data_IF_126301291878
#
_entry.id   IF_126301291878
#
_cell.length_a   1.000
_cell.length_b   1.000
_cell.length_c   1.000
_cell.angle_alpha   90.00
_cell.angle_beta   90.00
_cell.angle_gamma   90.00
#
_symmetry.space_group_name_H-M   'P 1'
#
loop_
_entity.id
_entity.type
_entity.pdbx_description
1 polymer ?
2 non-polymer ?
3 non-polymer ?
#
# COMPACT_ATOMS: atom_id res chain seq x y z
N UNK A 11 13.58 -23.53 14.25
CA UNK A 11 13.98 -22.18 13.85
C UNK A 11 13.34 -21.79 12.51
N UNK A 12 12.85 -20.56 12.45
CA UNK A 12 12.16 -20.05 11.28
C UNK A 12 13.02 -19.02 10.53
N UNK A 13 14.25 -18.84 10.98
CA UNK A 13 15.13 -17.84 10.40
C UNK A 13 15.88 -18.33 9.16
N UNK A 14 15.97 -17.45 8.17
CA UNK A 14 16.82 -17.59 7.00
C UNK A 14 17.27 -16.21 6.54
N UNK A 15 18.32 -16.11 5.69
CA UNK A 15 18.92 -14.79 5.44
C UNK A 15 17.96 -13.76 4.86
N UNK A 16 16.97 -14.20 4.09
CA UNK A 16 15.98 -13.30 3.51
C UNK A 16 14.98 -12.76 4.52
N UNK A 17 14.52 -13.61 5.44
CA UNK A 17 13.53 -13.21 6.42
C UNK A 17 14.14 -12.72 7.73
N UNK A 18 15.42 -12.41 7.70
CA UNK A 18 16.13 -11.94 8.88
C UNK A 18 15.95 -10.44 9.07
N UNK A 19 15.96 -9.98 10.34
CA UNK A 19 15.93 -8.55 10.66
C UNK A 19 16.98 -7.79 9.86
N UNK A 20 16.79 -6.50 9.64
CA UNK A 20 17.67 -5.82 8.72
C UNK A 20 18.65 -5.00 9.54
N UNK A 21 19.91 -5.38 9.39
CA UNK A 21 21.01 -4.85 10.19
C UNK A 21 21.18 -3.36 9.89
N UNK A 22 21.56 -2.60 10.92
CA UNK A 22 21.78 -1.16 10.81
C UNK A 22 22.62 -0.74 9.60
N UNK A 23 23.74 -1.42 9.38
CA UNK A 23 24.60 -1.12 8.24
C UNK A 23 23.95 -1.43 6.89
N UNK A 24 22.96 -2.33 6.86
CA UNK A 24 22.31 -2.65 5.59
C UNK A 24 21.18 -1.69 5.19
N UNK A 25 20.89 -0.69 6.02
CA UNK A 25 19.73 0.16 5.78
C UNK A 25 20.09 1.22 4.74
N UNK A 26 19.14 1.58 3.87
CA UNK A 26 19.47 2.41 2.71
C UNK A 26 18.48 3.52 2.34
N UNK A 27 17.38 3.63 3.09
CA UNK A 27 16.35 4.62 2.76
C UNK A 27 16.18 5.70 3.84
N UNK A 28 16.55 6.93 3.52
CA UNK A 28 16.35 8.00 4.48
C UNK A 28 15.02 8.67 4.23
N UNK A 29 14.77 9.82 4.89
CA UNK A 29 13.49 10.50 4.76
C UNK A 29 13.20 11.08 3.38
N UNK A 30 14.20 11.62 2.70
CA UNK A 30 13.97 12.19 1.37
C UNK A 30 13.67 11.07 0.37
N UNK A 31 14.28 9.92 0.58
CA UNK A 31 14.24 8.84 -0.39
C UNK A 31 12.89 8.12 -0.32
N UNK A 32 12.36 8.02 0.89
CA UNK A 32 11.07 7.37 1.13
C UNK A 32 9.95 8.19 0.49
N UNK A 33 10.08 9.51 0.60
CA UNK A 33 9.21 10.43 -0.12
C UNK A 33 9.30 10.20 -1.63
N UNK A 34 10.49 9.88 -2.11
CA UNK A 34 10.72 9.76 -3.54
C UNK A 34 10.14 8.44 -4.01
N UNK A 35 9.94 7.52 -3.07
CA UNK A 35 9.31 6.25 -3.35
C UNK A 35 7.79 6.42 -3.35
N UNK A 36 7.28 7.15 -2.36
CA UNK A 36 5.86 7.34 -2.18
C UNK A 36 5.23 8.25 -3.23
N UNK A 37 6.01 9.21 -3.74
CA UNK A 37 5.52 10.18 -4.69
C UNK A 37 5.19 9.43 -5.99
N UNK A 38 6.12 8.60 -6.41
CA UNK A 38 5.96 7.82 -7.64
C UNK A 38 5.00 6.66 -7.43
N UNK A 39 4.93 6.17 -6.20
CA UNK A 39 4.02 5.08 -5.84
C UNK A 39 2.56 5.51 -5.83
N UNK A 40 2.31 6.81 -5.62
CA UNK A 40 0.95 7.31 -5.61
C UNK A 40 0.45 7.62 -7.02
N UNK A 41 1.39 7.85 -7.93
CA UNK A 41 1.06 8.07 -9.34
C UNK A 41 0.73 6.75 -10.01
N UNK A 42 -0.55 6.41 -10.08
CA UNK A 42 -0.98 5.17 -10.69
C UNK A 42 -2.43 5.23 -11.16
N UNK A 43 -2.70 4.52 -12.26
CA UNK A 43 -3.96 4.56 -12.99
C UNK A 43 -5.24 4.51 -12.13
N UNK A 44 -5.25 3.67 -11.12
CA UNK A 44 -6.46 3.39 -10.34
C UNK A 44 -7.05 4.63 -9.66
N UNK A 45 -6.21 5.63 -9.39
CA UNK A 45 -6.70 6.83 -8.73
C UNK A 45 -7.44 7.73 -9.70
N UNK A 46 -7.20 7.53 -11.00
CA UNK A 46 -7.98 8.20 -12.03
C UNK A 46 -9.44 7.76 -11.93
N UNK A 47 -9.64 6.45 -11.87
CA UNK A 47 -10.97 5.87 -11.80
C UNK A 47 -11.72 6.31 -10.55
N UNK A 48 -11.08 6.17 -9.39
CA UNK A 48 -11.73 6.51 -8.13
C UNK A 48 -12.16 7.97 -8.10
N UNK A 49 -11.22 8.86 -8.39
CA UNK A 49 -11.47 10.30 -8.21
C UNK A 49 -12.38 10.82 -9.32
N UNK A 50 -12.32 10.16 -10.47
CA UNK A 50 -13.23 10.41 -11.56
C UNK A 50 -14.68 10.12 -11.22
N UNK A 51 -14.93 8.86 -10.84
CA UNK A 51 -16.23 8.40 -10.36
C UNK A 51 -16.75 9.17 -9.15
N UNK A 52 -15.85 9.77 -8.38
CA UNK A 52 -16.25 10.59 -7.23
C UNK A 52 -17.01 11.83 -7.68
N UNK A 53 -16.74 12.28 -8.90
CA UNK A 53 -17.37 13.49 -9.42
C UNK A 53 -18.89 13.34 -9.54
N UNK A 54 -19.36 12.10 -9.66
CA UNK A 54 -20.77 11.79 -9.54
C UNK A 54 -21.42 12.27 -8.24
N UNK A 55 -20.69 12.22 -7.13
CA UNK A 55 -21.31 12.53 -5.85
C UNK A 55 -20.87 13.89 -5.29
N UNK A 56 -19.71 14.38 -5.72
CA UNK A 56 -19.22 15.67 -5.25
C UNK A 56 -18.56 16.41 -6.39
N UNK A 57 -18.31 17.71 -6.20
CA UNK A 57 -17.59 18.47 -7.21
C UNK A 57 -16.10 18.37 -6.95
N UNK A 58 -15.32 18.52 -8.01
CA UNK A 58 -13.86 18.35 -7.99
C UNK A 58 -13.05 18.84 -6.79
N UNK A 59 -13.23 20.08 -6.36
CA UNK A 59 -12.48 20.59 -5.21
C UNK A 59 -12.69 19.75 -3.95
N UNK A 60 -13.93 19.35 -3.68
CA UNK A 60 -14.21 18.46 -2.56
C UNK A 60 -13.51 17.11 -2.71
N UNK A 61 -13.40 16.63 -3.95
CA UNK A 61 -12.75 15.35 -4.20
C UNK A 61 -11.27 15.43 -3.84
N UNK A 62 -10.66 16.53 -4.26
CA UNK A 62 -9.29 16.88 -3.88
C UNK A 62 -9.13 16.93 -2.36
N UNK A 63 -10.18 17.41 -1.70
CA UNK A 63 -10.16 17.52 -0.24
C UNK A 63 -10.34 16.13 0.36
N UNK A 64 -11.23 15.33 -0.22
CA UNK A 64 -11.39 13.95 0.23
C UNK A 64 -10.10 13.16 0.03
N UNK A 65 -9.33 13.57 -0.98
CA UNK A 65 -8.04 12.95 -1.24
C UNK A 65 -7.01 13.37 -0.20
N UNK A 66 -6.84 14.69 -0.03
CA UNK A 66 -5.99 15.23 1.00
C UNK A 66 -6.35 14.75 2.41
N UNK A 67 -7.64 14.64 2.68
CA UNK A 67 -8.08 14.12 3.98
C UNK A 67 -7.74 12.64 4.10
N UNK A 68 -8.12 11.87 3.09
CA UNK A 68 -7.83 10.45 3.06
C UNK A 68 -6.36 10.09 3.03
N UNK A 69 -5.58 10.92 2.34
CA UNK A 69 -4.12 10.80 2.34
C UNK A 69 -3.53 11.00 3.73
N UNK A 70 -4.09 11.96 4.45
CA UNK A 70 -3.59 12.34 5.77
C UNK A 70 -3.90 11.31 6.86
N UNK A 71 -5.09 10.72 6.82
CA UNK A 71 -5.43 9.68 7.79
C UNK A 71 -4.52 8.46 7.60
N UNK A 72 -4.18 8.20 6.35
CA UNK A 72 -3.30 7.09 6.00
C UNK A 72 -1.92 7.27 6.64
N UNK A 73 -1.39 8.49 6.51
CA UNK A 73 -0.15 8.91 7.15
C UNK A 73 -0.11 8.86 8.68
N UNK A 74 -1.13 9.42 9.32
CA UNK A 74 -1.35 9.23 10.76
C UNK A 74 -1.28 7.76 11.18
N UNK A 75 -1.77 6.89 10.30
CA UNK A 75 -1.69 5.45 10.51
C UNK A 75 -0.29 4.90 10.28
N UNK A 76 0.40 5.48 9.29
CA UNK A 76 1.75 5.05 8.97
C UNK A 76 2.71 5.31 10.12
N UNK A 77 2.64 6.52 10.69
CA UNK A 77 3.41 6.88 11.89
C UNK A 77 3.45 5.79 12.97
N UNK A 78 2.35 5.06 13.13
CA UNK A 78 2.25 4.03 14.15
C UNK A 78 2.62 2.64 13.62
N UNK A 79 2.16 2.31 12.43
CA UNK A 79 2.39 0.97 11.89
C UNK A 79 3.82 0.78 11.38
N UNK A 80 4.59 1.86 11.31
CA UNK A 80 5.93 1.76 10.71
C UNK A 80 6.99 1.74 11.79
N UNK A 81 6.58 2.01 13.03
CA UNK A 81 7.55 2.35 14.06
C UNK A 81 8.39 1.15 14.49
N UNK A 82 7.77 -0.02 14.51
CA UNK A 82 8.48 -1.23 14.89
C UNK A 82 9.43 -1.72 13.80
N UNK A 83 9.05 -1.51 12.55
CA UNK A 83 9.83 -1.99 11.42
C UNK A 83 11.09 -1.15 11.21
N UNK A 84 10.97 0.15 11.40
CA UNK A 84 12.11 1.06 11.29
C UNK A 84 13.14 0.74 12.37
N UNK A 85 12.66 0.61 13.60
CA UNK A 85 13.54 0.41 14.74
C UNK A 85 14.19 -0.98 14.68
N UNK A 86 13.40 -2.01 14.36
CA UNK A 86 13.88 -3.38 14.50
C UNK A 86 14.14 -4.12 13.19
N UNK A 87 13.98 -3.46 12.05
CA UNK A 87 14.24 -4.09 10.77
C UNK A 87 13.45 -5.33 10.40
N UNK A 88 12.27 -5.54 10.99
CA UNK A 88 11.55 -6.79 10.74
C UNK A 88 10.49 -6.73 9.64
N UNK A 89 10.20 -7.91 9.09
CA UNK A 89 9.06 -8.16 8.22
C UNK A 89 7.70 -7.71 8.76
N UNK A 90 6.74 -7.59 7.84
CA UNK A 90 5.32 -7.58 8.19
C UNK A 90 4.89 -8.96 8.67
N UNK A 91 5.13 -9.97 7.84
CA UNK A 91 4.70 -11.33 8.11
C UNK A 91 5.24 -11.80 9.45
N UNK A 92 6.50 -11.48 9.71
CA UNK A 92 7.12 -11.77 10.99
C UNK A 92 6.48 -10.98 12.15
N UNK A 93 6.23 -9.70 11.92
CA UNK A 93 5.65 -8.85 12.96
C UNK A 93 4.23 -9.24 13.39
N UNK A 94 3.46 -9.88 12.52
CA UNK A 94 2.10 -10.27 12.87
C UNK A 94 2.12 -11.40 13.90
N UNK A 95 3.25 -12.11 13.96
CA UNK A 95 3.44 -13.22 14.87
C UNK A 95 3.24 -12.83 16.34
N UNK A 96 3.42 -11.55 16.65
CA UNK A 96 3.34 -11.07 18.03
C UNK A 96 1.94 -11.25 18.65
N UNK A 97 0.92 -10.48 18.17
CA UNK A 97 -0.39 -10.62 18.82
C UNK A 97 -1.12 -11.91 18.45
N UNK A 98 -1.19 -12.21 17.15
CA UNK A 98 -1.72 -13.48 16.68
C UNK A 98 -0.65 -14.52 16.92
N UNK A 99 -0.89 -15.79 16.61
CA UNK A 99 0.16 -16.76 16.85
C UNK A 99 1.33 -16.64 15.92
N UNK A 100 2.29 -17.56 16.03
CA UNK A 100 3.32 -17.74 15.02
C UNK A 100 2.73 -18.31 13.73
N UNK A 101 1.65 -19.06 13.89
CA UNK A 101 0.93 -19.66 12.79
C UNK A 101 -0.42 -18.99 12.64
N UNK A 102 -1.06 -18.73 13.77
CA UNK A 102 -2.29 -17.97 13.81
C UNK A 102 -2.23 -16.65 13.04
N UNK A 103 -1.06 -16.04 12.97
CA UNK A 103 -0.90 -14.85 12.13
C UNK A 103 -1.18 -15.12 10.66
N UNK A 104 -0.99 -16.36 10.23
CA UNK A 104 -1.23 -16.73 8.83
C UNK A 104 -2.67 -16.47 8.39
N UNK A 105 -3.59 -16.47 9.35
CA UNK A 105 -4.99 -16.21 9.05
C UNK A 105 -5.16 -14.76 8.57
N UNK A 106 -4.97 -13.74 9.44
CA UNK A 106 -5.02 -12.41 8.83
C UNK A 106 -4.03 -12.20 7.68
N UNK A 107 -2.81 -12.73 7.79
CA UNK A 107 -1.82 -12.54 6.74
C UNK A 107 -2.21 -13.16 5.39
N UNK A 108 -2.94 -14.28 5.41
CA UNK A 108 -3.42 -14.86 4.15
C UNK A 108 -4.50 -13.99 3.54
N UNK A 109 -5.36 -13.45 4.41
CA UNK A 109 -6.32 -12.43 4.02
C UNK A 109 -5.58 -11.31 3.31
N UNK A 110 -4.52 -10.82 3.94
CA UNK A 110 -3.83 -9.65 3.45
C UNK A 110 -2.95 -9.92 2.21
N UNK A 111 -2.26 -11.05 2.19
CA UNK A 111 -1.42 -11.39 1.04
C UNK A 111 -2.23 -11.55 -0.24
N UNK A 112 -3.48 -11.96 -0.08
CA UNK A 112 -4.42 -12.12 -1.17
C UNK A 112 -4.81 -10.78 -1.79
N UNK A 113 -5.18 -9.85 -0.93
CA UNK A 113 -5.40 -8.45 -1.30
C UNK A 113 -4.21 -7.91 -2.08
N UNK A 114 -3.02 -8.05 -1.51
CA UNK A 114 -1.79 -7.49 -2.09
C UNK A 114 -1.65 -8.03 -3.51
N UNK A 115 -1.81 -9.35 -3.60
CA UNK A 115 -1.72 -10.11 -4.84
C UNK A 115 -2.78 -9.68 -5.87
N UNK A 116 -3.99 -9.43 -5.40
CA UNK A 116 -5.06 -8.89 -6.25
C UNK A 116 -4.68 -7.60 -6.97
N UNK A 117 -4.06 -6.66 -6.26
CA UNK A 117 -3.66 -5.41 -6.88
C UNK A 117 -2.55 -5.63 -7.91
N UNK A 118 -1.71 -6.63 -7.67
CA UNK A 118 -0.59 -6.92 -8.55
C UNK A 118 -1.01 -7.36 -9.95
N UNK A 119 -2.00 -8.24 -10.01
CA UNK A 119 -2.51 -8.69 -11.29
C UNK A 119 -3.31 -7.62 -11.99
N UNK A 120 -3.97 -6.76 -11.22
CA UNK A 120 -4.68 -5.64 -11.81
C UNK A 120 -3.72 -4.67 -12.50
N UNK A 121 -2.67 -4.24 -11.80
CA UNK A 121 -1.75 -3.29 -12.40
C UNK A 121 -0.85 -3.89 -13.49
N UNK A 122 -0.55 -5.18 -13.40
CA UNK A 122 0.25 -5.81 -14.45
C UNK A 122 -0.54 -5.74 -15.75
N UNK A 123 -1.85 -5.93 -15.59
CA UNK A 123 -2.82 -5.81 -16.66
C UNK A 123 -2.83 -4.42 -17.28
N UNK A 124 -2.99 -3.40 -16.44
CA UNK A 124 -2.98 -2.02 -16.92
C UNK A 124 -1.67 -1.72 -17.64
N UNK A 125 -0.57 -2.21 -17.06
CA UNK A 125 0.75 -2.10 -17.65
C UNK A 125 0.82 -2.74 -19.01
N UNK A 126 0.27 -3.96 -19.09
CA UNK A 126 0.20 -4.73 -20.31
C UNK A 126 -0.61 -4.00 -21.37
N UNK A 127 -1.75 -3.46 -20.96
CA UNK A 127 -2.61 -2.68 -21.84
C UNK A 127 -1.78 -1.58 -22.48
N UNK A 128 -0.93 -0.96 -21.67
CA UNK A 128 -0.13 0.16 -22.13
C UNK A 128 0.86 -0.33 -23.19
N UNK A 129 1.62 -1.37 -22.85
CA UNK A 129 2.65 -1.88 -23.75
C UNK A 129 2.03 -2.39 -25.03
N UNK A 130 0.84 -2.98 -24.92
CA UNK A 130 0.14 -3.54 -26.06
C UNK A 130 -0.33 -2.42 -26.98
N UNK A 131 -0.78 -1.33 -26.39
CA UNK A 131 -1.10 -0.13 -27.13
C UNK A 131 0.11 0.50 -27.82
N UNK A 132 1.26 0.53 -27.16
CA UNK A 132 2.47 1.07 -27.79
C UNK A 132 2.83 0.27 -29.03
N UNK A 133 2.75 -1.05 -28.92
CA UNK A 133 3.11 -1.93 -30.03
C UNK A 133 2.12 -1.86 -31.18
N UNK A 134 0.82 -1.92 -30.87
CA UNK A 134 -0.17 -1.93 -31.94
C UNK A 134 -0.26 -0.56 -32.61
N UNK A 135 0.23 0.48 -31.93
CA UNK A 135 0.38 1.79 -32.55
C UNK A 135 1.70 1.85 -33.31
N UNK A 136 2.29 0.69 -33.54
CA UNK A 136 3.52 0.59 -34.32
C UNK A 136 3.42 -0.61 -35.26
N UNK A 137 3.05 -1.76 -34.71
CA UNK A 137 3.23 -3.03 -35.42
C UNK A 137 1.83 -3.59 -35.72
N UNK A 138 0.81 -2.87 -35.26
CA UNK A 138 -0.58 -3.27 -35.39
C UNK A 138 -0.97 -4.59 -34.73
N UNK A 139 0.03 -5.37 -34.36
CA UNK A 139 -0.14 -6.65 -33.67
C UNK A 139 -0.69 -6.34 -32.28
N UNK A 140 -1.76 -7.02 -31.87
CA UNK A 140 -2.46 -6.62 -30.65
C UNK A 140 -2.83 -7.83 -29.79
N UNK A 141 -1.79 -8.54 -29.35
CA UNK A 141 -1.92 -9.63 -28.41
C UNK A 141 -1.60 -9.12 -27.00
N UNK A 142 -2.57 -9.22 -26.10
CA UNK A 142 -2.40 -8.76 -24.71
C UNK A 142 -1.81 -9.78 -23.72
N UNK A 143 -2.38 -11.01 -23.64
CA UNK A 143 -1.85 -12.00 -22.69
C UNK A 143 -0.34 -12.23 -22.75
N UNK A 144 0.24 -12.25 -23.94
CA UNK A 144 1.68 -12.38 -24.06
C UNK A 144 2.36 -11.20 -23.37
N UNK A 145 1.82 -10.00 -23.57
CA UNK A 145 2.38 -8.78 -22.99
C UNK A 145 2.12 -8.70 -21.49
N UNK A 146 1.05 -9.37 -21.05
CA UNK A 146 0.79 -9.55 -19.63
C UNK A 146 1.94 -10.29 -18.97
N UNK A 147 2.11 -11.57 -19.31
CA UNK A 147 3.23 -12.39 -18.84
C UNK A 147 4.58 -11.68 -18.89
N UNK A 148 5.01 -11.29 -20.10
CA UNK A 148 6.22 -10.50 -20.28
C UNK A 148 6.39 -9.34 -19.29
N UNK A 149 5.29 -8.66 -18.96
CA UNK A 149 5.37 -7.58 -17.98
C UNK A 149 5.49 -8.14 -16.57
N UNK A 150 4.57 -9.04 -16.22
CA UNK A 150 4.69 -9.80 -14.99
C UNK A 150 6.12 -10.24 -14.79
N UNK A 151 6.71 -10.75 -15.88
CA UNK A 151 8.07 -11.26 -15.86
C UNK A 151 9.08 -10.14 -15.61
N UNK A 152 8.92 -9.02 -16.33
CA UNK A 152 9.83 -7.88 -16.23
C UNK A 152 9.83 -7.29 -14.82
N UNK A 153 8.66 -7.22 -14.21
CA UNK A 153 8.54 -6.73 -12.84
C UNK A 153 9.28 -7.63 -11.88
N UNK A 154 9.10 -8.94 -12.03
CA UNK A 154 9.79 -9.94 -11.20
C UNK A 154 11.30 -9.75 -11.21
N UNK A 155 11.86 -9.54 -12.40
CA UNK A 155 13.30 -9.46 -12.55
C UNK A 155 13.83 -8.15 -12.00
N UNK A 156 13.06 -7.08 -12.17
CA UNK A 156 13.39 -5.81 -11.54
C UNK A 156 13.12 -5.82 -10.04
N UNK A 157 12.22 -6.70 -9.60
CA UNK A 157 11.95 -6.83 -8.17
C UNK A 157 13.02 -7.65 -7.46
N UNK A 158 13.71 -8.51 -8.22
CA UNK A 158 14.88 -9.23 -7.70
C UNK A 158 15.91 -8.34 -7.02
N UNK A 159 16.09 -7.14 -7.54
CA UNK A 159 17.04 -6.18 -6.98
C UNK A 159 16.44 -5.48 -5.75
N UNK A 160 15.35 -6.05 -5.24
CA UNK A 160 14.59 -5.53 -4.11
C UNK A 160 14.49 -4.02 -4.05
N UNK A 161 14.60 -3.48 -2.83
CA UNK A 161 14.41 -2.05 -2.65
C UNK A 161 15.48 -1.19 -3.35
N UNK A 162 16.59 -1.82 -3.75
CA UNK A 162 17.69 -1.14 -4.42
C UNK A 162 17.31 -0.56 -5.77
N UNK A 163 16.65 -1.39 -6.58
CA UNK A 163 16.09 -0.95 -7.86
C UNK A 163 14.96 0.04 -7.65
N UNK A 164 13.96 -0.40 -6.88
CA UNK A 164 12.80 0.42 -6.49
C UNK A 164 13.23 1.85 -6.19
N UNK A 165 14.26 2.00 -5.37
CA UNK A 165 14.63 3.30 -4.83
C UNK A 165 15.22 4.14 -5.95
N UNK A 166 15.97 3.50 -6.86
CA UNK A 166 16.58 4.23 -7.97
C UNK A 166 15.56 4.58 -9.06
N UNK A 167 14.66 3.64 -9.33
CA UNK A 167 13.60 3.85 -10.31
C UNK A 167 12.59 4.93 -9.94
N UNK A 168 12.28 5.03 -8.66
CA UNK A 168 11.28 6.01 -8.19
C UNK A 168 11.79 7.43 -8.06
N UNK A 169 13.08 7.62 -7.82
CA UNK A 169 13.62 8.96 -7.73
C UNK A 169 13.70 9.61 -9.10
N UNK A 170 14.02 8.81 -10.11
CA UNK A 170 14.03 9.29 -11.49
C UNK A 170 12.66 9.37 -12.15
N UNK A 171 11.76 8.44 -11.82
CA UNK A 171 10.39 8.53 -12.33
C UNK A 171 9.66 9.75 -11.79
N UNK A 172 9.85 10.03 -10.50
CA UNK A 172 9.11 11.09 -9.80
C UNK A 172 9.02 12.42 -10.58
N UNK A 173 10.17 13.05 -10.92
CA UNK A 173 10.04 14.34 -11.61
C UNK A 173 9.46 14.21 -13.01
N UNK A 174 9.87 13.17 -13.73
CA UNK A 174 9.34 12.89 -15.05
C UNK A 174 7.83 12.72 -15.01
N UNK A 175 7.36 11.86 -14.12
CA UNK A 175 5.94 11.69 -13.86
C UNK A 175 5.27 13.00 -13.45
N UNK A 176 5.94 13.75 -12.58
CA UNK A 176 5.48 15.07 -12.15
C UNK A 176 5.33 16.03 -13.33
N UNK A 177 6.28 15.96 -14.26
CA UNK A 177 6.24 16.87 -15.41
C UNK A 177 5.19 16.44 -16.43
N UNK A 178 5.20 15.17 -16.82
CA UNK A 178 4.17 14.62 -17.70
C UNK A 178 2.75 14.96 -17.22
N UNK A 179 2.60 15.08 -15.90
CA UNK A 179 1.31 15.35 -15.28
C UNK A 179 0.89 16.81 -15.30
N UNK A 180 1.81 17.69 -14.94
CA UNK A 180 1.59 19.13 -15.05
C UNK A 180 1.32 19.54 -16.50
N UNK A 181 2.06 18.94 -17.42
CA UNK A 181 1.79 19.06 -18.85
C UNK A 181 0.37 18.63 -19.20
N UNK A 182 -0.03 17.48 -18.66
CA UNK A 182 -1.35 16.91 -18.88
C UNK A 182 -2.50 17.87 -18.55
N UNK A 183 -2.41 18.47 -17.36
CA UNK A 183 -3.32 19.53 -16.95
C UNK A 183 -3.33 20.74 -17.88
N UNK A 184 -2.15 21.09 -18.38
CA UNK A 184 -2.05 22.21 -19.30
C UNK A 184 -2.78 21.93 -20.62
N UNK A 185 -2.44 20.81 -21.25
CA UNK A 185 -3.14 20.33 -22.45
C UNK A 185 -4.67 20.30 -22.37
N UNK A 186 -5.20 19.82 -21.25
CA UNK A 186 -6.64 19.78 -21.06
C UNK A 186 -7.20 21.18 -20.96
N UNK A 187 -6.87 21.87 -19.87
CA UNK A 187 -7.35 23.21 -19.59
C UNK A 187 -7.27 24.10 -20.83
N UNK A 188 -6.08 24.17 -21.42
CA UNK A 188 -5.86 24.94 -22.65
C UNK A 188 -6.83 24.51 -23.74
N UNK A 189 -6.73 23.25 -24.14
CA UNK A 189 -7.48 22.71 -25.25
C UNK A 189 -8.99 22.74 -25.07
N UNK A 190 -9.42 22.90 -23.82
CA UNK A 190 -10.84 23.04 -23.51
C UNK A 190 -11.21 24.49 -23.28
N UNK A 191 -10.18 25.33 -23.16
CA UNK A 191 -10.32 26.78 -23.02
C UNK A 191 -10.95 27.10 -21.67
N UNK A 192 -10.44 26.43 -20.63
CA UNK A 192 -11.03 26.53 -19.29
C UNK A 192 -9.95 26.81 -18.25
N UNK A 193 -10.27 27.68 -17.29
CA UNK A 193 -9.34 27.96 -16.19
C UNK A 193 -9.36 26.83 -15.17
N UNK A 194 -8.34 26.76 -14.34
CA UNK A 194 -8.27 25.76 -13.28
C UNK A 194 -9.44 25.88 -12.30
N UNK A 195 -9.76 27.11 -11.93
CA UNK A 195 -10.82 27.36 -10.95
C UNK A 195 -12.20 26.96 -11.44
N UNK A 196 -12.41 27.05 -12.75
CA UNK A 196 -13.70 26.69 -13.33
C UNK A 196 -13.97 25.19 -13.25
N UNK A 197 -12.99 24.38 -13.64
CA UNK A 197 -13.14 22.93 -13.60
C UNK A 197 -13.30 22.43 -12.17
N UNK A 198 -12.71 23.17 -11.23
CA UNK A 198 -12.75 22.80 -9.82
C UNK A 198 -14.14 22.69 -9.18
N UNK A 199 -15.18 23.20 -9.82
CA UNK A 199 -16.52 23.05 -9.25
C UNK A 199 -17.58 22.50 -10.21
N UNK A 200 -17.15 21.86 -11.28
CA UNK A 200 -18.05 21.38 -12.32
C UNK A 200 -18.80 20.08 -12.01
N UNK A 201 -18.46 19.42 -10.91
CA UNK A 201 -19.00 18.09 -10.65
C UNK A 201 -20.26 17.97 -9.83
N UNK A 202 -20.45 16.80 -9.23
CA UNK A 202 -21.35 16.63 -8.10
C UNK A 202 -22.78 16.93 -8.46
N UNK A 203 -23.27 16.26 -9.50
CA UNK A 203 -24.62 16.47 -9.98
C UNK A 203 -25.53 15.27 -9.70
N UNK A 204 -25.21 14.52 -8.65
CA UNK A 204 -25.95 13.32 -8.30
C UNK A 204 -25.67 12.90 -6.85
N UNK A 205 -25.83 13.84 -5.89
CA UNK A 205 -25.42 13.61 -4.50
C UNK A 205 -26.16 12.46 -3.81
N UNK A 206 -25.59 11.99 -2.70
CA UNK A 206 -26.11 10.83 -2.00
C UNK A 206 -25.04 10.20 -1.11
N UNK A 207 -23.83 10.09 -1.64
CA UNK A 207 -22.71 9.56 -0.90
C UNK A 207 -22.23 10.55 0.17
N UNK A 208 -22.11 10.10 1.42
CA UNK A 208 -21.56 10.96 2.48
C UNK A 208 -20.10 11.33 2.21
N UNK A 209 -19.69 12.55 2.58
CA UNK A 209 -18.31 12.97 2.40
C UNK A 209 -17.35 12.13 3.24
N UNK A 210 -17.85 11.56 4.33
CA UNK A 210 -17.04 10.70 5.18
C UNK A 210 -16.68 9.42 4.44
N UNK A 211 -17.62 8.91 3.65
CA UNK A 211 -17.43 7.66 2.95
C UNK A 211 -16.55 7.95 1.74
N UNK A 212 -16.43 9.23 1.42
CA UNK A 212 -15.56 9.66 0.34
C UNK A 212 -14.12 9.57 0.81
N UNK A 213 -13.86 10.20 1.95
CA UNK A 213 -12.54 10.17 2.57
C UNK A 213 -12.11 8.72 2.76
N UNK A 214 -13.06 7.93 3.24
CA UNK A 214 -12.89 6.50 3.50
C UNK A 214 -12.59 5.64 2.26
N UNK A 215 -12.83 6.17 1.07
CA UNK A 215 -12.55 5.39 -0.14
C UNK A 215 -11.07 5.52 -0.50
N UNK A 216 -10.48 6.67 -0.21
CA UNK A 216 -9.06 6.85 -0.47
C UNK A 216 -8.21 6.25 0.66
N UNK A 217 -8.74 6.26 1.88
CA UNK A 217 -8.08 5.59 2.99
C UNK A 217 -8.10 4.08 2.76
N UNK A 218 -9.23 3.59 2.27
CA UNK A 218 -9.39 2.18 1.98
C UNK A 218 -8.58 1.71 0.79
N UNK A 219 -7.98 2.67 0.09
CA UNK A 219 -7.17 2.35 -1.08
C UNK A 219 -5.78 1.85 -0.73
N UNK A 220 -5.12 2.56 0.17
CA UNK A 220 -3.73 2.24 0.53
C UNK A 220 -3.61 1.40 1.80
N UNK A 221 -4.73 0.99 2.37
CA UNK A 221 -4.71 0.34 3.68
C UNK A 221 -3.84 -0.90 3.72
N UNK A 222 -3.85 -1.68 2.64
CA UNK A 222 -3.00 -2.86 2.55
C UNK A 222 -1.53 -2.47 2.70
N UNK A 223 -1.11 -1.46 1.94
CA UNK A 223 0.25 -0.95 2.02
C UNK A 223 0.55 -0.35 3.38
N UNK A 224 -0.39 0.46 3.89
CA UNK A 224 -0.23 1.11 5.18
C UNK A 224 -0.08 0.11 6.32
N UNK A 225 -0.94 -0.90 6.33
CA UNK A 225 -0.91 -1.94 7.35
C UNK A 225 0.40 -2.74 7.31
N UNK A 226 0.85 -3.07 6.10
CA UNK A 226 2.03 -3.90 5.93
C UNK A 226 3.19 -3.13 5.32
N UNK A 227 3.30 -1.85 5.66
CA UNK A 227 4.44 -1.05 5.21
C UNK A 227 5.80 -1.65 5.58
N UNK A 228 5.87 -2.35 6.71
CA UNK A 228 7.08 -3.02 7.19
C UNK A 228 8.05 -3.41 6.08
N UNK A 229 7.51 -4.04 5.06
CA UNK A 229 8.26 -4.65 3.98
C UNK A 229 8.99 -3.61 3.13
N UNK A 230 8.60 -2.36 3.32
CA UNK A 230 9.24 -1.23 2.65
C UNK A 230 10.12 -0.46 3.63
N UNK A 231 9.59 -0.29 4.84
CA UNK A 231 10.14 0.68 5.79
C UNK A 231 11.15 0.04 6.75
N UNK A 232 11.22 -1.29 6.78
CA UNK A 232 12.32 -2.01 7.43
C UNK A 232 13.67 -1.71 6.82
N UNK A 233 13.67 -0.91 5.77
CA UNK A 233 14.88 -0.51 5.07
C UNK A 233 15.29 0.93 5.35
N UNK A 234 14.49 1.64 6.15
CA UNK A 234 14.81 3.03 6.44
C UNK A 234 15.95 3.17 7.44
N UNK A 235 16.61 4.33 7.38
CA UNK A 235 17.81 4.58 8.17
C UNK A 235 17.48 4.95 9.61
N UNK A 236 18.12 4.29 10.57
CA UNK A 236 17.85 4.57 11.97
C UNK A 236 19.16 4.76 12.74
N UNK A 237 19.14 5.63 13.75
CA UNK A 237 20.23 5.69 14.71
C UNK A 237 19.88 4.94 15.98
N UNK A 238 20.51 3.77 16.19
CA UNK A 238 20.23 2.91 17.34
C UNK A 238 20.39 3.59 18.70
N UNK A 239 21.23 4.62 18.76
CA UNK A 239 21.49 5.30 20.02
C UNK A 239 20.73 6.60 20.21
N UNK A 240 19.49 6.63 19.71
CA UNK A 240 18.60 7.75 19.95
C UNK A 240 17.99 7.63 21.34
N UNK A 241 16.84 8.25 21.54
CA UNK A 241 16.13 8.15 22.80
C UNK A 241 14.64 8.06 22.49
N UNK A 242 13.79 8.04 23.51
CA UNK A 242 12.35 8.11 23.30
C UNK A 242 11.97 9.31 22.43
N UNK A 243 12.65 10.44 22.66
CA UNK A 243 12.21 11.68 22.04
C UNK A 243 12.91 11.85 20.70
N UNK A 244 14.08 11.24 20.54
CA UNK A 244 14.74 11.26 19.26
C UNK A 244 14.20 10.19 18.32
N UNK A 245 13.71 9.10 18.90
CA UNK A 245 13.02 8.07 18.12
C UNK A 245 11.68 8.57 17.60
N UNK A 246 11.03 9.42 18.39
CA UNK A 246 9.73 9.96 18.00
C UNK A 246 9.83 10.98 16.88
N UNK A 247 10.83 11.86 16.93
CA UNK A 247 11.05 12.77 15.82
C UNK A 247 11.45 12.01 14.56
N UNK A 248 12.17 10.90 14.75
CA UNK A 248 12.55 10.04 13.64
C UNK A 248 11.34 9.43 12.94
N UNK A 249 10.48 8.81 13.74
CA UNK A 249 9.18 8.33 13.27
C UNK A 249 8.41 9.43 12.58
N UNK A 250 8.42 10.62 13.19
CA UNK A 250 7.67 11.75 12.68
C UNK A 250 8.29 12.28 11.40
N UNK A 251 9.62 12.28 11.33
CA UNK A 251 10.32 12.75 10.15
C UNK A 251 10.05 11.84 8.94
N UNK A 252 9.99 10.54 9.20
CA UNK A 252 9.59 9.57 8.18
C UNK A 252 8.12 9.69 7.78
N UNK A 253 7.24 9.72 8.78
CA UNK A 253 5.82 9.95 8.57
C UNK A 253 5.56 11.24 7.79
N UNK A 254 6.32 12.27 8.11
CA UNK A 254 6.20 13.55 7.42
C UNK A 254 6.62 13.39 5.96
N UNK A 255 7.64 12.57 5.74
CA UNK A 255 8.18 12.35 4.40
C UNK A 255 7.20 11.59 3.52
N UNK A 256 6.38 10.75 4.13
CA UNK A 256 5.40 9.97 3.38
C UNK A 256 4.23 10.85 3.00
N UNK A 257 3.95 11.84 3.84
CA UNK A 257 2.87 12.78 3.58
C UNK A 257 3.21 13.63 2.37
N UNK A 258 4.45 14.13 2.34
CA UNK A 258 4.83 15.00 1.25
C UNK A 258 5.03 14.22 -0.03
N UNK A 259 5.07 12.88 0.07
CA UNK A 259 5.20 12.08 -1.13
C UNK A 259 3.88 11.69 -1.76
N UNK A 260 2.92 11.26 -0.93
CA UNK A 260 1.68 10.70 -1.46
C UNK A 260 0.57 11.73 -1.65
N UNK A 261 0.59 12.79 -0.86
CA UNK A 261 -0.40 13.86 -1.00
C UNK A 261 -0.25 14.64 -2.32
N UNK A 262 0.83 15.45 -2.49
CA UNK A 262 0.92 16.21 -3.75
C UNK A 262 0.87 15.36 -5.01
N UNK A 263 1.35 14.12 -4.93
CA UNK A 263 1.26 13.22 -6.08
C UNK A 263 -0.19 12.83 -6.37
N UNK A 264 -0.91 12.41 -5.34
CA UNK A 264 -2.23 11.85 -5.57
C UNK A 264 -3.28 12.95 -5.71
N UNK A 265 -2.95 14.16 -5.27
CA UNK A 265 -3.81 15.31 -5.51
C UNK A 265 -3.78 15.80 -6.96
N UNK A 266 -2.59 15.93 -7.53
CA UNK A 266 -2.44 16.30 -8.94
C UNK A 266 -3.08 15.29 -9.91
N UNK A 267 -2.86 14.01 -9.65
CA UNK A 267 -3.35 12.96 -10.53
C UNK A 267 -4.78 12.55 -10.21
N UNK A 268 -5.18 12.72 -8.96
CA UNK A 268 -6.57 12.56 -8.59
C UNK A 268 -7.38 13.59 -9.38
N UNK A 269 -6.92 14.83 -9.31
CA UNK A 269 -7.50 15.93 -10.08
C UNK A 269 -7.61 15.65 -11.58
N UNK A 270 -6.60 15.02 -12.15
CA UNK A 270 -6.64 14.64 -13.56
C UNK A 270 -7.75 13.64 -13.88
N UNK A 271 -7.93 12.66 -13.00
CA UNK A 271 -8.98 11.69 -13.17
C UNK A 271 -10.35 12.35 -13.09
N UNK A 272 -10.50 13.22 -12.10
CA UNK A 272 -11.74 13.98 -11.92
C UNK A 272 -12.01 14.89 -13.11
N UNK A 273 -10.99 15.63 -13.51
CA UNK A 273 -11.06 16.52 -14.67
C UNK A 273 -11.46 15.81 -15.96
N UNK A 274 -10.79 14.71 -16.27
CA UNK A 274 -11.20 13.81 -17.35
C UNK A 274 -12.70 13.50 -17.34
N UNK A 275 -13.19 13.02 -16.21
CA UNK A 275 -14.60 12.66 -16.03
C UNK A 275 -15.51 13.80 -16.40
N UNK A 276 -15.17 14.98 -15.90
CA UNK A 276 -16.05 16.13 -15.86
C UNK A 276 -16.07 16.91 -17.18
N UNK A 277 -14.93 16.92 -17.87
CA UNK A 277 -14.83 17.56 -19.18
C UNK A 277 -15.44 16.74 -20.32
N UNK A 278 -15.33 15.41 -20.26
CA UNK A 278 -15.55 14.60 -21.46
C UNK A 278 -16.39 13.34 -21.16
N UNK A 279 -16.55 13.04 -19.87
CA UNK A 279 -17.39 11.94 -19.45
C UNK A 279 -16.65 10.63 -19.24
N UNK A 280 -15.33 10.69 -19.36
CA UNK A 280 -14.49 9.50 -19.18
C UNK A 280 -13.38 9.78 -18.18
N UNK A 281 -13.11 8.82 -17.30
CA UNK A 281 -12.05 8.94 -16.31
C UNK A 281 -10.66 8.75 -16.91
N UNK A 282 -10.62 8.08 -18.06
CA UNK A 282 -9.37 7.78 -18.75
C UNK A 282 -8.90 8.98 -19.56
N UNK A 283 -7.72 9.53 -19.19
CA UNK A 283 -7.13 10.72 -19.79
C UNK A 283 -6.77 10.52 -21.27
N UNK A 284 -6.52 9.30 -21.72
CA UNK A 284 -6.27 9.06 -23.15
C UNK A 284 -7.42 9.61 -23.97
N UNK A 285 -8.60 9.12 -23.64
CA UNK A 285 -9.83 9.61 -24.25
C UNK A 285 -10.09 11.09 -24.01
N UNK A 286 -10.06 11.55 -22.76
CA UNK A 286 -10.43 12.93 -22.50
C UNK A 286 -9.54 13.94 -23.22
N UNK A 287 -8.24 13.67 -23.30
CA UNK A 287 -7.33 14.60 -23.97
C UNK A 287 -7.38 14.49 -25.49
N UNK A 288 -7.55 13.27 -25.98
CA UNK A 288 -7.67 13.00 -27.42
C UNK A 288 -8.80 13.78 -28.06
N UNK A 289 -9.99 13.63 -27.49
CA UNK A 289 -11.18 14.37 -27.90
C UNK A 289 -10.92 15.88 -27.83
N UNK A 290 -10.76 16.38 -26.61
CA UNK A 290 -10.63 17.82 -26.34
C UNK A 290 -9.67 18.52 -27.33
N UNK A 291 -8.70 17.76 -27.81
CA UNK A 291 -7.64 18.30 -28.66
C UNK A 291 -7.93 17.85 -30.10
N UNK A 292 -8.81 16.87 -30.23
CA UNK A 292 -9.26 16.42 -31.54
C UNK A 292 -8.17 15.60 -32.20
N UNK A 293 -7.84 14.48 -31.57
CA UNK A 293 -6.84 13.57 -32.10
C UNK A 293 -5.45 14.02 -31.69
N UNK A 294 -4.51 13.08 -31.70
CA UNK A 294 -3.11 13.38 -31.40
C UNK A 294 -2.19 12.49 -32.23
N UNK A 295 -1.00 13.00 -32.51
CA UNK A 295 -0.01 12.25 -33.28
C UNK A 295 0.38 10.94 -32.62
N UNK A 296 0.77 9.97 -33.44
CA UNK A 296 1.19 8.64 -32.97
C UNK A 296 2.31 8.73 -31.90
N UNK A 297 3.36 9.53 -32.15
CA UNK A 297 4.31 9.83 -31.06
C UNK A 297 3.64 10.22 -29.73
N UNK A 298 2.96 11.37 -29.71
CA UNK A 298 2.36 11.88 -28.46
C UNK A 298 1.36 10.92 -27.81
N UNK A 299 0.98 9.88 -28.55
CA UNK A 299 0.12 8.83 -28.00
C UNK A 299 0.96 7.83 -27.23
N UNK A 300 1.90 7.21 -27.95
CA UNK A 300 2.97 6.39 -27.38
C UNK A 300 3.54 6.92 -26.07
N UNK A 301 3.85 8.22 -26.04
CA UNK A 301 4.18 8.93 -24.80
C UNK A 301 3.26 8.58 -23.64
N UNK A 302 1.96 8.87 -23.78
CA UNK A 302 0.97 8.60 -22.74
C UNK A 302 1.10 7.18 -22.21
N UNK A 303 1.31 6.27 -23.13
CA UNK A 303 1.39 4.86 -22.81
C UNK A 303 2.71 4.53 -22.11
N UNK A 304 3.77 5.22 -22.49
CA UNK A 304 5.03 5.13 -21.77
C UNK A 304 4.82 5.60 -20.33
N UNK A 305 3.98 6.62 -20.17
CA UNK A 305 3.59 7.14 -18.85
C UNK A 305 2.94 6.06 -17.99
N UNK A 306 1.81 5.52 -18.47
CA UNK A 306 1.11 4.44 -17.78
C UNK A 306 2.06 3.35 -17.35
N UNK A 307 2.97 2.99 -18.25
CA UNK A 307 3.96 1.98 -17.94
C UNK A 307 4.88 2.48 -16.84
N UNK A 308 5.40 3.69 -17.00
CA UNK A 308 6.22 4.30 -15.96
C UNK A 308 5.45 4.49 -14.65
N UNK A 309 4.16 4.78 -14.76
CA UNK A 309 3.31 4.96 -13.59
C UNK A 309 2.91 3.66 -12.91
N UNK A 310 2.91 2.58 -13.68
CA UNK A 310 2.57 1.28 -13.12
C UNK A 310 3.80 0.69 -12.47
N UNK A 311 4.95 0.94 -13.10
CA UNK A 311 6.21 0.39 -12.64
C UNK A 311 6.64 1.02 -11.32
N UNK A 312 6.19 2.25 -11.10
CA UNK A 312 6.56 2.98 -9.89
C UNK A 312 5.67 2.63 -8.72
N UNK A 313 4.64 1.83 -8.96
CA UNK A 313 3.70 1.49 -7.90
C UNK A 313 3.58 0.00 -7.61
N UNK A 314 3.29 -0.78 -8.66
CA UNK A 314 3.07 -2.22 -8.54
C UNK A 314 4.13 -3.00 -7.73
N UNK A 315 5.40 -3.09 -8.21
CA UNK A 315 6.41 -3.86 -7.46
C UNK A 315 6.46 -3.58 -5.95
N UNK A 316 6.73 -2.33 -5.58
CA UNK A 316 6.95 -1.95 -4.19
C UNK A 316 5.72 -2.18 -3.33
N UNK A 317 4.56 -1.89 -3.89
CA UNK A 317 3.31 -1.95 -3.13
C UNK A 317 2.62 -3.31 -3.15
N UNK A 318 2.84 -4.10 -4.21
CA UNK A 318 2.04 -5.31 -4.40
C UNK A 318 2.82 -6.63 -4.41
N UNK A 319 4.11 -6.60 -4.73
CA UNK A 319 4.86 -7.82 -4.92
C UNK A 319 5.83 -8.13 -3.77
N UNK A 320 6.46 -7.10 -3.24
CA UNK A 320 7.31 -7.21 -2.06
C UNK A 320 6.69 -8.02 -0.91
N UNK A 321 5.46 -7.70 -0.55
CA UNK A 321 4.86 -8.28 0.66
C UNK A 321 4.40 -9.74 0.56
N UNK A 322 3.96 -10.20 -0.62
CA UNK A 322 3.73 -11.65 -0.63
C UNK A 322 5.04 -12.44 -0.70
N UNK A 323 6.03 -11.89 -1.40
CA UNK A 323 7.37 -12.45 -1.42
C UNK A 323 7.87 -12.79 -0.03
N UNK A 324 7.94 -11.76 0.82
CA UNK A 324 8.40 -11.92 2.19
C UNK A 324 7.48 -12.82 3.01
N UNK A 325 6.22 -12.91 2.61
CA UNK A 325 5.28 -13.81 3.28
C UNK A 325 5.62 -15.28 3.02
N UNK A 326 5.99 -15.56 1.78
CA UNK A 326 6.44 -16.89 1.38
C UNK A 326 7.76 -17.30 2.01
N UNK A 327 8.79 -16.49 1.81
CA UNK A 327 10.14 -16.86 2.22
C UNK A 327 10.35 -16.89 3.74
N UNK A 328 9.31 -16.55 4.49
CA UNK A 328 9.44 -16.33 5.92
C UNK A 328 8.53 -17.30 6.68
N UNK A 329 7.58 -17.87 5.95
CA UNK A 329 6.75 -18.93 6.50
C UNK A 329 7.29 -20.30 6.11
N UNK A 330 7.78 -20.40 4.87
CA UNK A 330 8.46 -21.60 4.42
C UNK A 330 9.94 -21.30 4.18
N UNK A 331 10.71 -21.06 5.25
CA UNK A 331 12.00 -20.40 5.05
C UNK A 331 13.07 -21.25 4.35
N UNK A 332 12.94 -22.57 4.43
CA UNK A 332 13.85 -23.48 3.75
C UNK A 332 13.36 -23.85 2.36
N UNK A 333 12.08 -23.59 2.13
CA UNK A 333 11.47 -23.78 0.81
C UNK A 333 11.61 -22.58 -0.11
N UNK A 334 11.41 -21.38 0.43
CA UNK A 334 11.43 -20.19 -0.40
C UNK A 334 12.52 -19.20 0.02
N UNK A 335 13.00 -18.44 -0.96
CA UNK A 335 13.85 -17.28 -0.69
C UNK A 335 13.12 -16.06 -1.26
N UNK A 336 13.57 -14.86 -0.89
CA UNK A 336 12.96 -13.63 -1.40
C UNK A 336 12.74 -13.68 -2.90
N UNK A 337 13.83 -13.86 -3.65
CA UNK A 337 13.77 -13.95 -5.10
C UNK A 337 12.85 -15.06 -5.61
N UNK A 338 12.81 -16.16 -4.86
CA UNK A 338 11.98 -17.29 -5.26
C UNK A 338 10.52 -17.03 -4.88
N UNK A 339 10.34 -16.23 -3.83
CA UNK A 339 9.01 -15.89 -3.34
C UNK A 339 8.34 -14.90 -4.28
N UNK A 340 9.15 -14.00 -4.83
CA UNK A 340 8.75 -13.11 -5.89
C UNK A 340 8.23 -13.81 -7.14
N UNK A 341 8.94 -14.85 -7.59
CA UNK A 341 8.49 -15.65 -8.71
C UNK A 341 7.17 -16.39 -8.47
N UNK A 342 7.01 -16.97 -7.28
CA UNK A 342 5.77 -17.65 -6.93
C UNK A 342 4.60 -16.69 -6.68
N UNK A 343 4.90 -15.46 -6.25
CA UNK A 343 3.84 -14.51 -5.96
C UNK A 343 3.27 -13.89 -7.23
N UNK A 344 4.16 -13.58 -8.17
CA UNK A 344 3.76 -13.00 -9.45
C UNK A 344 3.06 -14.00 -10.36
N UNK A 345 3.28 -15.28 -10.15
CA UNK A 345 2.60 -16.31 -10.92
C UNK A 345 1.20 -16.54 -10.36
N UNK A 346 1.12 -16.83 -9.07
CA UNK A 346 -0.18 -16.90 -8.39
C UNK A 346 -0.97 -15.63 -8.70
N UNK A 347 -0.34 -14.47 -8.50
CA UNK A 347 -0.90 -13.17 -8.80
C UNK A 347 -1.65 -13.08 -10.12
N UNK A 348 -0.99 -13.50 -11.20
CA UNK A 348 -1.56 -13.41 -12.54
C UNK A 348 -2.65 -14.46 -12.74
N UNK A 349 -2.49 -15.58 -12.04
CA UNK A 349 -3.47 -16.66 -12.10
C UNK A 349 -4.72 -16.40 -11.25
N UNK A 350 -4.80 -15.23 -10.61
CA UNK A 350 -6.03 -14.80 -9.98
C UNK A 350 -6.93 -14.04 -10.95
N UNK A 351 -6.43 -13.80 -12.15
CA UNK A 351 -7.11 -13.01 -13.19
C UNK A 351 -8.06 -11.92 -12.70
N UNK A 352 -7.54 -10.95 -11.91
CA UNK A 352 -8.31 -9.95 -11.16
C UNK A 352 -8.98 -8.94 -12.09
N UNK A 353 -8.65 -8.99 -13.37
CA UNK A 353 -9.15 -8.08 -14.39
C UNK A 353 -10.59 -8.41 -14.78
N UNK A 354 -11.18 -9.39 -14.09
CA UNK A 354 -12.53 -9.82 -14.38
C UNK A 354 -13.46 -9.58 -13.18
N UNK A 355 -12.94 -8.90 -12.17
CA UNK A 355 -13.71 -8.63 -10.96
C UNK A 355 -14.87 -7.68 -11.27
N UNK A 356 -16.08 -8.16 -11.03
CA UNK A 356 -17.29 -7.36 -11.27
C UNK A 356 -17.42 -6.20 -10.28
N UNK A 357 -17.71 -5.01 -10.78
CA UNK A 357 -17.93 -3.86 -9.92
C UNK A 357 -17.08 -2.64 -10.22
N UNK A 358 -17.02 -1.73 -9.25
CA UNK A 358 -16.10 -0.61 -9.30
C UNK A 358 -15.25 -0.54 -8.04
N UNK A 359 -14.21 0.30 -8.07
CA UNK A 359 -13.14 0.23 -7.08
C UNK A 359 -13.66 0.75 -5.75
N UNK A 360 -14.20 1.96 -5.77
CA UNK A 360 -14.78 2.61 -4.59
C UNK A 360 -15.35 1.66 -3.52
N UNK A 361 -16.30 0.82 -3.93
CA UNK A 361 -16.96 -0.09 -3.00
C UNK A 361 -15.97 -1.16 -2.54
N UNK A 362 -15.07 -1.54 -3.43
CA UNK A 362 -14.01 -2.48 -3.15
C UNK A 362 -13.08 -1.82 -2.14
N UNK A 363 -12.80 -0.55 -2.37
CA UNK A 363 -11.89 0.18 -1.49
C UNK A 363 -12.58 0.36 -0.14
N UNK A 364 -13.91 0.54 -0.17
CA UNK A 364 -14.71 0.62 1.05
C UNK A 364 -14.68 -0.71 1.81
N UNK A 365 -14.52 -1.78 1.04
CA UNK A 365 -14.33 -3.14 1.54
C UNK A 365 -12.97 -3.36 2.19
N UNK A 366 -11.92 -2.98 1.46
CA UNK A 366 -10.55 -3.14 1.93
C UNK A 366 -10.28 -2.48 3.29
N UNK A 367 -10.80 -1.28 3.51
CA UNK A 367 -10.58 -0.65 4.79
C UNK A 367 -11.20 -1.42 5.96
N UNK A 368 -12.50 -1.67 5.89
CA UNK A 368 -13.18 -2.33 7.00
C UNK A 368 -12.80 -3.81 7.18
N UNK A 369 -12.08 -4.36 6.22
CA UNK A 369 -11.51 -5.69 6.31
C UNK A 369 -10.16 -5.81 7.02
N UNK A 370 -9.34 -4.77 6.89
CA UNK A 370 -8.07 -4.70 7.60
C UNK A 370 -7.98 -3.63 8.68
N UNK A 371 -9.07 -2.93 8.93
CA UNK A 371 -9.10 -1.90 9.95
C UNK A 371 -8.74 -2.41 11.35
N UNK A 372 -9.38 -3.51 11.78
CA UNK A 372 -8.99 -4.12 13.06
C UNK A 372 -7.56 -4.68 13.10
N UNK A 373 -7.07 -5.18 11.96
CA UNK A 373 -5.70 -5.72 11.88
C UNK A 373 -4.64 -4.68 12.20
N UNK A 374 -4.80 -3.47 11.68
CA UNK A 374 -3.86 -2.39 11.94
C UNK A 374 -3.99 -1.96 13.39
N UNK A 375 -5.18 -2.14 13.93
CA UNK A 375 -5.52 -1.68 15.27
C UNK A 375 -4.92 -2.62 16.31
N UNK A 376 -4.94 -3.91 16.00
CA UNK A 376 -4.43 -4.94 16.90
C UNK A 376 -2.89 -4.94 16.90
N UNK A 377 -2.29 -4.52 15.79
CA UNK A 377 -0.83 -4.54 15.70
C UNK A 377 -0.27 -3.31 16.39
N UNK A 378 -0.96 -2.18 16.23
CA UNK A 378 -0.56 -0.94 16.89
C UNK A 378 -0.68 -1.09 18.39
N UNK A 379 -1.69 -1.84 18.83
CA UNK A 379 -2.01 -1.96 20.25
C UNK A 379 -1.06 -2.91 20.95
N UNK A 380 -0.84 -4.07 20.35
CA UNK A 380 0.13 -5.03 20.86
C UNK A 380 1.49 -4.40 21.11
N UNK A 381 2.05 -3.78 20.07
CA UNK A 381 3.37 -3.18 20.15
C UNK A 381 3.46 -1.91 21.02
N UNK A 382 2.58 -0.94 20.80
CA UNK A 382 2.62 0.30 21.57
C UNK A 382 2.06 0.24 22.99
N UNK A 383 0.87 -0.33 23.13
CA UNK A 383 0.15 -0.26 24.40
C UNK A 383 0.42 -1.42 25.36
N UNK A 384 0.17 -2.63 24.89
CA UNK A 384 0.37 -3.82 25.71
C UNK A 384 1.83 -4.03 26.11
N UNK A 385 2.70 -4.18 25.12
CA UNK A 385 4.11 -4.51 25.36
C UNK A 385 5.02 -3.31 25.59
N UNK A 386 4.55 -2.12 25.23
CA UNK A 386 5.32 -0.87 25.41
C UNK A 386 6.62 -0.88 24.61
N UNK A 387 6.55 -1.34 23.36
CA UNK A 387 7.69 -1.34 22.43
C UNK A 387 8.80 -2.27 22.88
N UNK A 388 8.51 -3.14 23.83
CA UNK A 388 9.54 -4.01 24.39
C UNK A 388 9.35 -5.42 23.85
N UNK A 389 10.10 -5.75 22.81
CA UNK A 389 9.90 -7.00 22.07
C UNK A 389 11.14 -7.90 22.04
N UNK A 390 10.90 -9.18 21.72
CA UNK A 390 11.94 -10.19 21.68
C UNK A 390 12.14 -10.81 20.28
N UNK A 391 13.04 -10.25 19.48
CA UNK A 391 13.37 -10.83 18.17
C UNK A 391 13.63 -12.34 18.21
N UNK A 392 14.35 -12.79 19.23
CA UNK A 392 14.71 -14.19 19.41
C UNK A 392 13.51 -15.13 19.22
N UNK A 393 12.40 -14.75 19.85
CA UNK A 393 11.21 -15.59 19.95
C UNK A 393 10.38 -15.50 18.69
N UNK A 394 10.59 -14.45 17.91
CA UNK A 394 9.85 -14.27 16.67
C UNK A 394 10.33 -15.24 15.60
N UNK A 395 11.53 -15.79 15.79
CA UNK A 395 12.10 -16.69 14.80
C UNK A 395 12.18 -18.15 15.26
N UNK A 396 11.37 -18.51 16.24
CA UNK A 396 11.42 -19.83 16.84
C UNK A 396 10.00 -20.33 17.05
N UNK A 397 9.73 -21.55 16.61
CA UNK A 397 8.45 -22.21 16.83
C UNK A 397 7.91 -22.22 18.26
N UNK A 398 8.78 -22.40 19.25
CA UNK A 398 8.32 -22.39 20.64
C UNK A 398 8.96 -21.36 21.56
N UNK A 399 8.18 -20.33 21.88
CA UNK A 399 8.63 -19.21 22.69
C UNK A 399 7.43 -18.44 23.20
N UNK A 400 7.63 -17.19 23.60
CA UNK A 400 6.54 -16.38 24.16
C UNK A 400 5.51 -15.93 23.14
N UNK A 401 5.67 -16.32 21.88
CA UNK A 401 4.72 -15.94 20.85
C UNK A 401 4.05 -17.16 20.25
N UNK A 402 4.16 -18.29 20.95
CA UNK A 402 3.63 -19.54 20.46
C UNK A 402 2.19 -19.66 20.90
N UNK A 403 1.91 -19.11 22.08
CA UNK A 403 0.59 -19.19 22.68
C UNK A 403 0.07 -20.63 22.66
N UNK A 404 -1.19 -20.80 22.30
CA UNK A 404 -1.79 -22.13 22.24
C UNK A 404 -1.39 -22.90 20.98
N UNK A 405 -0.28 -23.63 21.08
CA UNK A 405 0.17 -24.52 20.00
C UNK A 405 0.35 -23.81 18.66
N UNK A 406 0.83 -22.58 18.73
CA UNK A 406 1.16 -21.78 17.55
C UNK A 406 0.14 -20.73 17.14
N UNK A 407 -0.98 -20.64 17.84
CA UNK A 407 -2.05 -19.74 17.42
C UNK A 407 -2.63 -19.02 18.62
N UNK A 408 -2.80 -17.69 18.51
CA UNK A 408 -3.36 -16.93 19.63
C UNK A 408 -4.84 -16.68 19.34
N UNK A 409 -5.70 -17.62 19.72
CA UNK A 409 -7.13 -17.54 19.39
C UNK A 409 -7.85 -16.31 19.93
N UNK A 410 -7.39 -15.81 21.08
CA UNK A 410 -7.96 -14.63 21.70
C UNK A 410 -7.81 -13.39 20.82
N UNK A 411 -6.67 -13.29 20.14
CA UNK A 411 -6.44 -12.24 19.17
C UNK A 411 -7.31 -12.38 17.92
N UNK A 412 -7.40 -13.61 17.41
CA UNK A 412 -8.41 -13.97 16.42
C UNK A 412 -9.86 -13.74 16.87
N UNK A 413 -10.09 -13.76 18.17
CA UNK A 413 -11.42 -13.45 18.70
C UNK A 413 -11.69 -11.94 18.67
N UNK A 414 -10.74 -11.18 19.19
CA UNK A 414 -10.79 -9.71 19.15
C UNK A 414 -10.99 -9.17 17.73
N UNK A 415 -10.41 -9.84 16.75
CA UNK A 415 -10.58 -9.43 15.36
C UNK A 415 -12.04 -9.53 14.93
N UNK A 416 -12.64 -10.70 15.16
CA UNK A 416 -14.05 -10.93 14.85
C UNK A 416 -14.99 -9.91 15.52
N UNK A 417 -15.00 -9.91 16.85
CA UNK A 417 -15.77 -8.95 17.64
C UNK A 417 -15.63 -7.51 17.11
N UNK A 418 -14.40 -7.10 16.84
CA UNK A 418 -14.13 -5.75 16.37
C UNK A 418 -14.68 -5.62 14.95
N UNK A 419 -14.61 -6.69 14.17
CA UNK A 419 -15.21 -6.69 12.84
C UNK A 419 -16.68 -6.51 12.87
N UNK A 420 -17.31 -7.19 13.81
CA UNK A 420 -18.72 -7.03 14.00
C UNK A 420 -19.10 -5.59 14.29
N UNK A 421 -18.68 -5.07 15.45
CA UNK A 421 -18.85 -3.65 15.78
C UNK A 421 -18.60 -2.69 14.61
N UNK A 422 -17.72 -3.07 13.69
CA UNK A 422 -17.37 -2.22 12.55
C UNK A 422 -18.59 -2.01 11.67
N UNK A 423 -19.41 -3.06 11.59
CA UNK A 423 -20.58 -3.07 10.72
C UNK A 423 -21.69 -2.16 11.26
N UNK A 424 -21.60 -1.85 12.56
CA UNK A 424 -22.56 -0.94 13.18
C UNK A 424 -22.44 0.52 12.74
N UNK A 425 -21.40 0.83 11.97
CA UNK A 425 -21.17 2.19 11.49
C UNK A 425 -20.70 2.18 10.04
N UNK A 426 -21.53 1.66 9.11
CA UNK A 426 -21.15 1.43 7.72
C UNK A 426 -20.37 2.54 7.01
N UNK A 427 -20.70 3.81 7.26
CA UNK A 427 -19.96 4.88 6.59
C UNK A 427 -18.66 5.25 7.30
N UNK A 428 -18.40 4.63 8.44
CA UNK A 428 -17.16 4.87 9.16
C UNK A 428 -16.54 3.55 9.58
N UNK A 429 -17.00 2.48 8.94
CA UNK A 429 -16.60 1.10 9.23
C UNK A 429 -15.16 0.94 9.68
N UNK A 430 -14.25 1.38 8.81
CA UNK A 430 -12.82 1.35 9.08
C UNK A 430 -12.34 1.96 10.40
N UNK A 431 -12.74 3.20 10.66
CA UNK A 431 -12.30 3.88 11.87
C UNK A 431 -12.89 3.34 13.18
N UNK A 432 -14.09 2.78 13.13
CA UNK A 432 -14.62 2.11 14.31
C UNK A 432 -13.97 0.75 14.57
N UNK A 433 -13.75 -0.03 13.51
CA UNK A 433 -13.14 -1.33 13.67
C UNK A 433 -11.69 -1.31 14.14
N UNK A 434 -10.96 -0.28 13.72
CA UNK A 434 -9.58 -0.12 14.16
C UNK A 434 -9.59 0.23 15.65
N UNK A 435 -10.31 1.31 15.96
CA UNK A 435 -10.48 1.79 17.33
C UNK A 435 -11.05 0.71 18.26
N UNK A 436 -11.96 -0.11 17.73
CA UNK A 436 -12.52 -1.19 18.56
C UNK A 436 -11.46 -2.24 18.81
N UNK A 437 -10.79 -2.70 17.76
CA UNK A 437 -9.74 -3.71 17.91
C UNK A 437 -8.64 -3.20 18.81
N UNK A 438 -8.20 -1.97 18.54
CA UNK A 438 -7.20 -1.30 19.35
C UNK A 438 -7.56 -1.40 20.83
N UNK A 439 -8.74 -0.90 21.19
CA UNK A 439 -9.19 -0.89 22.59
C UNK A 439 -9.43 -2.27 23.21
N UNK A 440 -10.03 -3.19 22.46
CA UNK A 440 -10.29 -4.53 22.99
C UNK A 440 -9.04 -5.38 23.18
N UNK A 441 -7.99 -5.13 22.41
CA UNK A 441 -6.79 -5.94 22.51
C UNK A 441 -6.23 -5.84 23.93
N UNK A 442 -6.39 -4.66 24.52
CA UNK A 442 -5.87 -4.34 25.86
C UNK A 442 -6.41 -5.28 26.95
N UNK A 443 -7.75 -5.32 27.18
CA UNK A 443 -8.24 -6.32 28.13
C UNK A 443 -7.97 -7.76 27.73
N UNK A 444 -8.17 -8.10 26.46
CA UNK A 444 -7.88 -9.44 25.97
C UNK A 444 -6.46 -9.89 26.29
N UNK A 445 -5.52 -8.96 26.18
CA UNK A 445 -4.09 -9.26 26.36
C UNK A 445 -3.70 -9.31 27.82
N UNK A 446 -4.39 -8.52 28.63
CA UNK A 446 -4.19 -8.55 30.08
C UNK A 446 -4.77 -9.84 30.66
N UNK A 447 -5.43 -10.63 29.81
CA UNK A 447 -5.99 -11.93 30.21
C UNK A 447 -5.05 -13.04 29.82
N UNK A 448 -4.66 -13.01 28.53
CA UNK A 448 -3.67 -13.93 27.99
C UNK A 448 -2.37 -13.85 28.79
N UNK A 449 -2.14 -12.71 29.43
CA UNK A 449 -0.88 -12.52 30.14
C UNK A 449 -0.88 -13.31 31.44
N UNK A 450 -2.05 -13.82 31.83
CA UNK A 450 -2.16 -14.64 33.01
C UNK A 450 -1.80 -16.10 32.73
N UNK A 451 -1.76 -16.44 31.44
CA UNK A 451 -1.46 -17.82 31.04
C UNK A 451 -0.10 -17.87 30.34
N UNK A 452 0.19 -16.83 29.58
CA UNK A 452 1.40 -16.73 28.79
C UNK A 452 2.15 -15.44 29.09
N UNK A 453 3.48 -15.45 28.95
CA UNK A 453 4.26 -14.28 29.36
C UNK A 453 4.33 -13.27 28.23
N UNK A 454 4.41 -11.99 28.58
CA UNK A 454 4.43 -10.94 27.57
C UNK A 454 5.85 -10.53 27.23
N UNK A 455 6.79 -10.97 28.06
CA UNK A 455 8.20 -10.67 27.85
C UNK A 455 9.05 -11.93 28.01
N UNK A 456 10.31 -11.83 27.59
CA UNK A 456 11.23 -12.97 27.64
C UNK A 456 12.65 -12.52 27.97
N UNK A 457 13.41 -13.42 28.58
CA UNK A 457 14.79 -13.12 28.94
C UNK A 457 15.61 -12.91 27.69
N UNK A 458 15.27 -13.66 26.64
CA UNK A 458 16.05 -13.68 25.42
C UNK A 458 15.98 -12.35 24.65
N UNK A 459 15.16 -11.43 25.13
CA UNK A 459 15.02 -10.13 24.46
C UNK A 459 16.28 -9.27 24.57
N UNK A 460 17.27 -9.79 25.29
CA UNK A 460 18.55 -9.09 25.44
C UNK A 460 19.47 -9.40 24.26
N UNK A 461 19.14 -10.44 23.52
CA UNK A 461 19.87 -10.77 22.30
C UNK A 461 19.42 -9.95 21.09
N UNK A 462 18.50 -9.02 21.32
CA UNK A 462 17.89 -8.25 20.23
C UNK A 462 18.95 -7.58 19.36
N UNK A 463 19.97 -7.02 20.02
CA UNK A 463 20.98 -6.20 19.36
C UNK A 463 22.01 -7.07 18.64
N UNK A 464 22.08 -8.34 19.03
CA UNK A 464 22.89 -9.33 18.32
C UNK A 464 22.47 -9.45 16.85
N UNK A 465 21.17 -9.44 16.63
CA UNK A 465 20.62 -9.53 15.28
C UNK A 465 21.00 -8.32 14.45
N UNK A 466 21.20 -7.19 15.12
CA UNK A 466 21.46 -5.92 14.44
C UNK A 466 22.92 -5.51 14.58
X LIG B 1 -3.38 -0.09 -3.30
X LIG B 1 -3.34 0.07 -4.65
X LIG B 1 -4.00 0.98 -5.42
X LIG B 1 -4.67 2.20 -4.88
X LIG B 1 -4.25 2.81 -3.70
X LIG B 1 -4.87 3.95 -3.22
X LIG B 1 -5.94 4.50 -3.90
X LIG B 1 -6.37 3.91 -5.07
X LIG B 1 -5.75 2.78 -5.55
X LIG B 1 -2.43 -0.94 -5.06
X LIG B 1 -2.06 -1.55 -3.91
X LIG B 1 -2.62 -1.05 -2.82
X LIG B 1 -7.87 4.67 -6.04
X LIG B 1 -2.48 -1.41 -1.66
X LIG B 1 -2.05 -1.21 -6.19
X LIG C 1 3.64 4.59 -9.89
#
# INVERSE_FOLDING_TARGET
>A
MNSTPIEEARSLLNPSNAPTRYAERSVGPFSLAAIWFAMAIQVAIFIAAGQMTSSFQVWQVIVAIAAGCTIAVILLFFTQSAAIRWGINFTVAARMPFGIRGSLIPITLKALLSLFWFGFQTWLGALALDEITRLLTGFTNLPLWIVIFGAIQVVTTFYGITFIRWMNVFASPVLLAMGVYMVYLMLDGADVSLGEVMSMGGENPGMPFSTAIMIFVGGWIAVVVSIHDIVKECKVDPNASREGQTKADARYATAQWLGMVPASIIFGFIGAASMVLVGEWNPVIAITEVVGGVSIPMAILFQVFVLLATWSTNPAANLLSPAYTLCSTFPRVFTFKTGVIVSAVVGLLMMPWQFAGVLNTFLNLLASALGPLAGIMISDYFLVRRRRISLHDLYRTKGIYTYWRGVNWVALAVYAVALAVSFLTPDLMFVTGLIAALLLHIPAMRWVAKTFPLFSEAESRNEDYLRPIGPVAPADESATANTKEQNGSENLYFQ
>B hetero
1 B5H N10 CA CB CG CD1 CE1 CZ CE2 CD2 C N11 C2 BR1 O2 O3
>C hetero
1 NA NA
#
